data_IF_512190496809
#
_entry.id   IF_512190496809
#
_cell.length_a   1.000
_cell.length_b   1.000
_cell.length_c   1.000
_cell.angle_alpha   90.00
_cell.angle_beta   90.00
_cell.angle_gamma   90.00
#
_symmetry.space_group_name_H-M   'P 1'
#
loop_
_entity.id
_entity.type
_entity.pdbx_description
1 polymer ?
#
# COMPACT_ATOMS: atom_id res chain seq x y z
N UNK A 1 -34.93 26.81 8.97
CA UNK A 1 -34.37 27.63 10.28
C UNK A 1 -32.48 27.31 9.72
N UNK A 2 -31.93 28.51 9.49
CA UNK A 2 -30.76 28.42 9.27
C UNK A 2 -29.79 28.51 10.62
N UNK A 3 -29.00 27.51 11.02
CA UNK A 3 -28.24 27.72 12.51
C UNK A 3 -27.04 28.63 11.79
N UNK A 4 -27.22 28.89 13.22
CA UNK A 4 -25.42 30.37 13.08
C UNK A 4 -24.49 30.03 13.10
N UNK A 5 -23.44 30.69 12.43
CA UNK A 5 -22.14 30.33 12.21
C UNK A 5 -21.84 30.07 13.47
N UNK A 6 -21.94 30.42 14.99
CA UNK A 6 -21.85 29.67 16.09
C UNK A 6 -22.44 28.19 16.28
N UNK A 7 -23.21 28.05 16.16
CA UNK A 7 -23.70 26.62 15.98
C UNK A 7 -23.30 25.55 14.89
N UNK A 8 -22.99 26.39 13.78
CA UNK A 8 -22.12 25.14 13.08
C UNK A 8 -20.70 25.04 13.25
N UNK A 9 -19.79 25.79 14.08
CA UNK A 9 -18.51 25.81 14.85
C UNK A 9 -18.83 24.55 15.65
N UNK A 10 -19.33 24.68 16.93
CA UNK A 10 -20.24 23.92 17.86
C UNK A 10 -19.91 22.30 17.16
N UNK A 11 -21.26 22.29 16.45
CA UNK A 11 -21.93 21.25 15.96
C UNK A 11 -20.17 20.23 15.37
N UNK A 12 -19.46 20.91 14.63
CA UNK A 12 -18.18 20.91 13.56
C UNK A 12 -16.94 20.13 14.82
N UNK A 13 -17.07 20.94 15.83
CA UNK A 13 -15.91 20.61 16.99
C UNK A 13 -16.40 19.27 17.63
N UNK A 14 -17.99 19.00 17.65
CA UNK A 14 -18.54 17.98 18.46
C UNK A 14 -18.41 16.69 17.73
N UNK A 15 -18.53 17.13 16.42
CA UNK A 15 -18.50 15.79 15.45
C UNK A 15 -17.36 15.39 15.49
N UNK A 16 -16.25 16.13 15.56
CA UNK A 16 -14.39 16.01 15.22
C UNK A 16 -14.36 15.04 16.77
N UNK A 17 -14.64 15.72 17.93
CA UNK A 17 -14.21 15.01 19.23
C UNK A 17 -14.90 13.49 19.28
N UNK A 18 -15.83 13.23 18.56
CA UNK A 18 -16.56 12.54 18.60
C UNK A 18 -16.17 11.42 17.51
N UNK A 19 -15.75 11.74 16.05
CA UNK A 19 -15.07 11.19 15.65
C UNK A 19 -13.72 10.34 16.14
N UNK A 20 -12.71 11.39 16.68
CA UNK A 20 -11.35 11.19 17.52
C UNK A 20 -11.74 9.97 18.59
N UNK A 21 -12.70 10.34 19.48
CA UNK A 21 -13.01 9.24 19.90
C UNK A 21 -13.37 7.61 19.70
N UNK A 22 -14.47 7.78 19.01
CA UNK A 22 -14.02 6.70 17.93
C UNK A 22 -13.64 5.48 17.23
N UNK A 23 -12.13 7.12 17.22
CA UNK A 23 -10.96 6.47 16.35
C UNK A 23 -10.21 5.88 17.19
N UNK A 24 -10.23 6.66 18.25
CA UNK A 24 -9.19 6.12 19.26
C UNK A 24 -10.10 4.61 20.35
N UNK A 25 -11.21 4.36 20.02
CA UNK A 25 -11.41 3.19 20.77
C UNK A 25 -11.52 2.37 19.86
N UNK A 26 -12.05 2.82 18.55
CA UNK A 26 -11.31 1.37 17.44
C UNK A 26 -10.01 1.18 17.50
N UNK A 27 -9.31 1.72 17.38
CA UNK A 27 -7.60 1.46 17.88
C UNK A 27 -7.35 0.91 18.36
N UNK A 28 -8.14 0.90 19.94
CA UNK A 28 -7.49 0.06 20.97
C UNK A 28 -8.07 -1.43 21.06
N UNK A 29 -9.16 -1.51 19.97
CA UNK A 29 -9.18 -2.99 19.66
C UNK A 29 -8.63 -3.74 18.74
N UNK A 30 -7.70 -2.81 18.18
CA UNK A 30 -7.10 -3.32 16.51
C UNK A 30 -5.76 -3.89 16.91
N UNK A 31 -4.84 -4.92 15.96
CA UNK A 31 -3.37 -4.87 15.59
C UNK A 31 -2.82 -4.36 14.90
N UNK A 32 -2.71 -3.38 14.98
CA UNK A 32 -2.33 -2.44 13.65
C UNK A 32 -0.28 -2.52 12.90
N UNK A 33 -0.28 -3.63 12.37
CA UNK A 33 0.87 -4.26 11.55
C UNK A 33 1.21 -2.75 10.58
N UNK A 34 2.25 -2.39 11.14
CA UNK A 34 2.67 -1.03 10.15
C UNK A 34 4.03 -1.48 9.38
N UNK A 35 3.91 -2.79 7.73
CA UNK A 35 5.25 -2.65 6.99
C UNK A 35 5.72 -1.79 6.59
N UNK A 36 6.74 -1.32 6.48
CA UNK A 36 7.94 -0.81 5.98
C UNK A 36 8.64 -1.36 5.19
N UNK A 37 8.54 -2.22 4.36
CA UNK A 37 8.72 -3.00 3.50
C UNK A 37 9.72 -2.05 2.63
N UNK A 38 11.38 -1.87 3.17
CA UNK A 38 12.72 -1.26 2.16
C UNK A 38 12.69 -2.05 1.02
N UNK A 39 12.08 -2.92 0.82
CA UNK A 39 12.15 -4.27 -0.61
C UNK A 39 11.00 -4.47 -1.30
N UNK A 40 10.24 -3.88 -1.69
CA UNK A 40 9.58 -4.03 -3.13
C UNK A 40 9.96 -4.92 -3.85
N UNK A 41 10.90 -5.96 -3.39
CA UNK A 41 11.97 -6.80 -4.64
C UNK A 41 11.41 -8.29 -4.32
N UNK A 42 11.07 -8.40 -3.09
CA UNK A 42 10.99 -9.57 -2.28
C UNK A 42 9.18 -9.64 -2.01
N UNK A 43 8.19 -10.23 -2.54
CA UNK A 43 7.08 -10.31 -1.93
C UNK A 43 6.98 -10.94 -0.61
N UNK A 44 7.77 -12.15 -0.27
CA UNK A 44 7.43 -12.43 0.76
C UNK A 44 8.01 -12.67 2.39
N UNK A 45 8.81 -11.34 2.26
CA UNK A 45 8.98 -10.57 3.45
C UNK A 45 8.05 -10.08 4.24
N UNK A 46 7.11 -9.31 3.42
CA UNK A 46 5.95 -8.67 3.62
C UNK A 46 5.21 -9.65 3.88
N UNK A 47 4.67 -10.86 3.49
CA UNK A 47 3.88 -12.01 3.85
C UNK A 47 4.40 -12.61 5.15
N UNK A 48 5.98 -12.84 5.74
CA UNK A 48 6.22 -13.37 6.85
C UNK A 48 5.90 -12.60 7.67
N UNK A 49 5.59 -11.17 7.65
CA UNK A 49 5.53 -9.98 8.49
C UNK A 49 3.83 -9.90 9.31
N UNK A 50 3.02 -10.22 7.94
CA UNK A 50 1.81 -10.26 7.91
C UNK A 50 1.09 -11.93 9.11
N UNK A 51 2.07 -12.57 8.52
CA UNK A 51 1.74 -13.76 9.29
C UNK A 51 2.11 -14.08 10.64
N UNK A 52 3.37 -13.63 10.65
CA UNK A 52 3.47 -13.44 12.07
C UNK A 52 2.55 -12.75 13.15
N UNK A 53 1.72 -11.48 12.10
CA UNK A 53 0.69 -10.66 13.02
C UNK A 53 -0.84 -11.83 13.13
N UNK A 54 -0.89 -12.61 11.84
CA UNK A 54 -2.21 -13.11 12.06
C UNK A 54 -2.16 -14.54 12.43
N UNK A 55 -1.29 -14.93 13.94
CA UNK A 55 -1.06 -15.89 14.57
C UNK A 55 -1.86 -16.46 15.00
N UNK A 56 -2.19 -18.06 15.62
CA UNK A 56 -3.40 -18.87 16.41
C UNK A 56 -3.16 -18.08 17.63
N UNK A 57 -4.31 -17.99 18.14
CA UNK A 57 -5.03 -17.06 19.53
C UNK A 57 -5.14 -15.71 19.66
N UNK A 58 -5.02 -15.15 18.11
CA UNK A 58 -5.15 -13.67 17.65
C UNK A 58 -6.87 -13.45 17.44
N UNK A 59 -7.24 -12.45 18.67
CA UNK A 59 -8.78 -12.97 18.47
C UNK A 59 -9.43 -10.92 17.87
N UNK A 60 -8.17 -10.56 17.79
CA UNK A 60 -8.11 -8.74 17.57
C UNK A 60 -8.29 -8.81 15.94
N UNK A 61 -8.31 -7.61 15.12
CA UNK A 61 -8.61 -7.76 13.76
C UNK A 61 -7.45 -7.04 13.30
N UNK A 62 -6.39 -8.00 12.63
CA UNK A 62 -4.87 -7.29 12.18
C UNK A 62 -4.99 -6.45 10.88
N UNK A 63 -4.99 -4.91 11.08
CA UNK A 63 -5.15 -4.03 9.87
C UNK A 63 -3.52 -4.23 9.45
N UNK A 64 -3.23 -4.51 8.14
CA UNK A 64 -2.38 -4.08 7.11
C UNK A 64 -1.67 -2.83 6.58
N UNK A 65 -1.13 -1.98 7.04
CA UNK A 65 -1.27 -0.51 5.98
C UNK A 65 0.37 -0.70 5.25
N UNK A 66 0.25 -0.89 4.10
CA UNK A 66 1.48 -0.22 3.05
C UNK A 66 1.42 1.11 3.55
N UNK A 67 2.94 1.55 3.55
CA UNK A 67 3.67 2.97 3.28
C UNK A 67 4.12 3.32 1.77
N UNK A 68 3.43 3.94 0.86
CA UNK A 68 4.19 4.15 -0.17
C UNK A 68 4.61 5.56 -0.42
N UNK A 69 5.60 6.14 -0.93
CA UNK A 69 5.94 7.46 -1.41
C UNK A 69 5.55 7.92 -2.78
N UNK A 70 5.31 8.45 -3.15
CA UNK A 70 4.52 8.92 -4.34
C UNK A 70 6.06 9.63 -5.13
N UNK A 71 5.59 9.07 -6.70
CA UNK A 71 6.80 9.60 -7.62
C UNK A 71 8.33 8.75 -7.61
N UNK A 72 8.90 8.39 -6.74
CA UNK A 72 9.80 7.40 -6.39
C UNK A 72 9.68 6.23 -6.99
N UNK A 73 10.85 5.39 -7.37
CA UNK A 73 11.33 3.79 -8.06
C UNK A 73 10.36 3.40 -7.56
N UNK A 74 9.83 2.97 -6.08
CA UNK A 74 9.50 1.98 -5.64
C UNK A 74 7.79 1.94 -6.12
N UNK A 75 7.46 2.99 -6.81
CA UNK A 75 5.54 3.43 -7.40
C UNK A 75 5.86 3.02 -8.64
N UNK A 76 7.44 2.88 -9.41
CA UNK A 76 7.31 2.57 -10.89
C UNK A 76 7.79 1.02 -11.08
N UNK A 77 8.70 0.32 -9.93
CA UNK A 77 8.80 -1.28 -9.43
C UNK A 77 7.05 -1.70 -9.23
N UNK A 78 6.35 -1.55 -8.94
CA UNK A 78 4.91 -1.79 -8.43
C UNK A 78 4.42 -2.04 -10.10
N UNK A 79 4.25 -0.79 -10.42
CA UNK A 79 3.89 -0.54 -12.09
C UNK A 79 4.08 -1.76 -12.69
N UNK A 80 5.91 -1.62 -12.73
CA UNK A 80 5.87 -2.07 -13.46
C UNK A 80 5.49 -4.16 -13.17
N UNK A 81 5.79 -4.73 -12.23
CA UNK A 81 4.90 -5.72 -11.50
C UNK A 81 3.71 -6.28 -11.84
N UNK A 82 3.01 -5.26 -12.12
CA UNK A 82 1.95 -5.19 -12.08
C UNK A 82 0.98 -5.71 -13.92
N UNK A 83 1.78 -4.57 -14.38
CA UNK A 83 1.90 -5.49 -16.05
C UNK A 83 2.23 -6.18 -16.48
N UNK A 84 3.35 -6.87 -15.90
CA UNK A 84 4.21 -8.25 -15.94
C UNK A 84 3.34 -9.33 -15.39
N UNK A 85 2.29 -9.40 -13.99
CA UNK A 85 1.10 -10.05 -14.07
C UNK A 85 0.20 -10.11 -15.14
N UNK A 86 -0.33 -8.91 -15.49
CA UNK A 86 -1.51 -8.47 -16.08
C UNK A 86 -1.46 -10.02 -17.61
N UNK A 87 0.17 -8.95 -17.98
CA UNK A 87 0.67 -9.83 -19.30
C UNK A 87 0.63 -11.41 -19.06
N UNK A 88 1.27 -12.06 -17.71
CA UNK A 88 1.07 -13.19 -17.87
C UNK A 88 -0.25 -13.91 -17.63
N UNK A 89 -0.98 -13.44 -17.21
CA UNK A 89 -2.31 -13.74 -16.51
C UNK A 89 -3.15 -14.16 -17.87
N UNK A 90 -3.00 -12.79 -18.80
CA UNK A 90 -3.60 -13.40 -20.36
C UNK A 90 -2.62 -14.40 -21.20
N UNK A 91 -1.33 -14.50 -20.95
CA UNK A 91 -0.65 -15.62 -21.12
C UNK A 91 -0.53 -16.35 -20.61
N UNK A 92 -1.37 -17.47 -21.04
CA UNK A 92 -1.62 -19.19 -20.14
C UNK A 92 -0.03 -20.00 -20.68
N UNK A 93 1.34 -19.27 -20.15
CA UNK A 93 2.55 -19.66 -20.63
C UNK A 93 3.67 -20.09 -19.42
N UNK A 94 3.80 -20.62 -18.89
CA UNK A 94 4.55 -21.56 -18.13
C UNK A 94 6.01 -20.54 -18.23
N UNK A 95 6.20 -20.12 -19.64
CA UNK A 95 7.66 -19.69 -19.81
C UNK A 95 7.84 -18.44 -19.36
N UNK A 96 6.41 -17.63 -19.64
CA UNK A 96 6.39 -15.91 -19.49
C UNK A 96 6.46 -16.11 -17.96
N UNK A 97 5.96 -16.66 -16.90
CA UNK A 97 6.35 -16.87 -15.22
C UNK A 97 8.06 -16.41 -15.20
N UNK A 98 8.79 -17.58 -16.11
CA UNK A 98 10.22 -17.87 -15.69
C UNK A 98 11.09 -16.05 -16.42
N UNK A 99 10.27 -15.75 -16.87
CA UNK A 99 11.14 -14.14 -17.49
C UNK A 99 10.90 -13.40 -16.22
N UNK A 100 9.89 -13.30 -15.56
CA UNK A 100 9.78 -12.61 -13.95
C UNK A 100 10.56 -11.67 -13.92
N UNK A 101 11.96 -12.49 -13.61
CA UNK A 101 12.88 -11.80 -12.29
C UNK A 101 13.75 -11.26 -13.37
N UNK A 102 14.11 -11.34 -14.31
CA UNK A 102 14.54 -10.62 -15.60
C UNK A 102 14.10 -9.23 -15.80
N UNK A 103 14.54 -7.89 -15.91
CA UNK A 103 14.62 -6.63 -16.21
C UNK A 103 15.82 -6.28 -17.37
N UNK A 104 15.04 -6.07 -18.52
CA UNK A 104 15.90 -5.97 -20.15
C UNK A 104 16.19 -4.06 -19.47
N UNK A 105 16.79 -3.81 -20.74
CA UNK A 105 17.26 -2.84 -20.21
C UNK A 105 16.58 -1.39 -20.73
N UNK A 106 15.36 -1.77 -21.25
CA UNK A 106 14.23 -1.06 -21.14
C UNK A 106 13.31 -0.80 -20.09
N UNK A 107 13.23 -1.56 -19.30
CA UNK A 107 12.32 -1.47 -17.97
C UNK A 107 13.94 -0.94 -16.74
N UNK A 108 14.90 -1.05 -16.98
CA UNK A 108 15.82 -0.61 -15.99
C UNK A 108 15.80 1.24 -16.73
N UNK A 109 15.52 1.31 -17.54
CA UNK A 109 15.39 2.70 -17.95
C UNK A 109 14.23 3.47 -17.72
N UNK A 110 13.03 2.92 -17.55
CA UNK A 110 11.97 3.06 -17.10
C UNK A 110 12.01 3.36 -15.71
N UNK A 111 12.54 2.46 -14.91
CA UNK A 111 13.03 2.52 -12.82
C UNK A 111 13.22 3.76 -12.58
N UNK A 112 14.46 3.88 -13.68
CA UNK A 112 15.26 4.84 -13.11
C UNK A 112 15.24 6.15 -13.75
N UNK A 113 13.83 6.54 -14.84
CA UNK A 113 13.41 7.90 -15.34
C UNK A 113 14.72 7.85 -16.58
N UNK A 114 15.74 6.95 -16.93
CA UNK A 114 16.34 7.56 -18.01
C UNK A 114 15.56 7.45 -19.61
N UNK A 115 14.70 6.96 -19.44
CA UNK A 115 13.97 7.06 -20.69
C UNK A 115 13.64 8.69 -20.96
N UNK A 116 14.42 9.23 -21.98
CA UNK A 116 13.98 10.40 -22.41
C UNK A 116 14.29 11.42 -21.45
N UNK A 117 15.67 11.79 -21.65
CA UNK A 117 16.60 13.21 -21.36
C UNK A 117 16.96 13.37 -23.04
N UNK A 118 16.15 13.66 -23.88
CA UNK A 118 16.62 14.67 -25.49
C UNK A 118 16.63 16.10 -24.79
N UNK A 119 18.22 16.42 -24.93
CA UNK A 119 18.82 17.57 -25.03
C UNK A 119 19.35 17.52 -26.46
#
# INVERSE_FOLDING_TARGET
>A
MSLSANERARFRHETANNARSLKRAMLAELVRLSVISRSLWNPYIEEQAIDRAHRIGQIRPVMVHRILVRDTVEDRILELQEKKRELIENALDERASQNLGRLGTRELAFLFGISSRRQ
#
